data_IF_294514368991
#
_entry.id   IF_294514368991
#
_cell.length_a   1.000
_cell.length_b   1.000
_cell.length_c   1.000
_cell.angle_alpha   90.00
_cell.angle_beta   90.00
_cell.angle_gamma   90.00
#
_symmetry.space_group_name_H-M   'P 1'
#
loop_
_entity.id
_entity.type
_entity.pdbx_description
1 polymer ?
#
# COMPACT_ATOMS: atom_id res chain seq x y z
N UNK A 1 -63.59 -7.20 -6.38
CA UNK A 1 -61.82 -7.36 -5.71
C UNK A 1 -61.12 -8.67 -6.55
N UNK A 2 -59.89 -7.96 -7.45
CA UNK A 2 -59.33 -8.32 -8.05
C UNK A 2 -57.76 -8.03 -7.72
N UNK A 3 -57.27 -8.97 -6.56
CA UNK A 3 -55.54 -8.99 -6.12
C UNK A 3 -54.75 -9.28 -7.69
N UNK A 4 -54.13 -8.18 -8.11
CA UNK A 4 -53.06 -8.15 -8.92
C UNK A 4 -52.18 -8.87 -8.16
N UNK A 5 -51.06 -9.62 -8.90
CA UNK A 5 -49.84 -10.12 -8.29
C UNK A 5 -48.56 -8.97 -8.00
N UNK A 6 -48.39 -9.22 -7.10
CA UNK A 6 -46.88 -9.08 -6.95
C UNK A 6 -45.90 -10.01 -6.56
N UNK A 7 -45.99 -10.09 -8.46
CA UNK A 7 -44.60 -10.84 -9.03
C UNK A 7 -43.95 -9.87 -9.99
N UNK A 8 -42.28 -9.57 -10.00
CA UNK A 8 -41.55 -9.25 -10.63
C UNK A 8 -41.44 -8.17 -11.39
N UNK A 9 -41.34 -7.18 -10.71
CA UNK A 9 -40.79 -5.72 -11.63
C UNK A 9 -39.29 -6.08 -11.03
N UNK A 10 -38.78 -6.75 -11.53
CA UNK A 10 -36.88 -6.83 -11.36
C UNK A 10 -36.58 -5.16 -11.53
N UNK A 11 -35.83 -4.55 -10.14
CA UNK A 11 -35.27 -3.58 -10.60
C UNK A 11 -34.49 -3.09 -11.87
N UNK A 12 -34.97 -2.09 -12.45
CA UNK A 12 -34.15 -1.87 -13.54
C UNK A 12 -32.60 -1.30 -13.43
N UNK A 13 -31.52 -2.08 -14.03
CA UNK A 13 -30.06 -1.63 -13.68
C UNK A 13 -29.94 -0.14 -13.67
N UNK A 14 -30.67 0.33 -13.83
CA UNK A 14 -31.01 1.75 -13.25
C UNK A 14 -31.02 2.18 -12.20
N UNK A 15 -32.55 1.58 -11.90
CA UNK A 15 -32.67 1.66 -10.20
C UNK A 15 -31.59 1.08 -9.24
N UNK A 16 -31.06 -0.13 -9.49
CA UNK A 16 -30.07 -1.04 -9.11
C UNK A 16 -29.04 -0.11 -8.88
N UNK A 17 -28.80 0.68 -9.65
CA UNK A 17 -27.51 1.97 -9.50
C UNK A 17 -27.85 3.16 -8.90
N UNK A 18 -28.87 3.78 -8.97
CA UNK A 18 -29.45 4.79 -8.43
C UNK A 18 -28.94 4.25 -6.32
N UNK A 19 -29.69 2.97 -6.24
CA UNK A 19 -30.19 2.26 -4.98
C UNK A 19 -28.38 1.79 -4.45
N UNK A 20 -27.82 1.72 -5.27
CA UNK A 20 -26.10 1.17 -5.02
C UNK A 20 -25.42 2.48 -4.97
N UNK A 21 -26.00 3.86 -5.54
CA UNK A 21 -25.02 4.91 -5.26
C UNK A 21 -25.57 5.47 -3.74
N UNK A 22 -26.86 5.07 -3.41
CA UNK A 22 -27.48 5.42 -2.51
C UNK A 22 -26.93 4.69 -0.95
N UNK A 23 -26.89 3.32 -1.38
CA UNK A 23 -26.42 2.60 -0.29
C UNK A 23 -24.80 2.68 -0.07
N UNK A 24 -24.18 3.28 -1.24
CA UNK A 24 -22.69 3.25 -1.28
C UNK A 24 -22.56 4.41 -2.00
N UNK A 25 -22.47 5.71 -1.43
CA UNK A 25 -22.16 6.96 -1.93
C UNK A 25 -20.86 6.90 -2.17
N UNK A 26 -20.81 6.65 -3.63
CA UNK A 26 -19.31 7.19 -4.47
C UNK A 26 -19.24 8.55 -4.09
N UNK A 27 -18.48 8.90 -2.62
CA UNK A 27 -17.77 10.31 -2.50
C UNK A 27 -16.08 10.28 -2.80
N UNK A 28 -15.73 11.14 -3.21
CA UNK A 28 -14.60 11.46 -3.99
C UNK A 28 -13.41 10.53 -3.05
N UNK A 29 -13.75 10.14 -1.62
CA UNK A 29 -13.01 9.06 -0.91
C UNK A 29 -12.92 7.92 -1.17
N UNK A 30 -14.37 7.40 -1.63
CA UNK A 30 -14.31 5.90 -1.84
C UNK A 30 -13.51 5.70 -3.34
N UNK A 31 -13.95 6.20 -4.60
CA UNK A 31 -12.94 6.42 -5.82
C UNK A 31 -11.74 6.32 -5.66
N UNK A 32 -10.91 7.27 -4.39
CA UNK A 32 -9.68 7.59 -4.05
C UNK A 32 -9.38 6.02 -3.43
N UNK A 33 -9.96 5.44 -2.69
CA UNK A 33 -9.46 4.10 -1.65
C UNK A 33 -9.25 3.17 -3.36
N UNK A 34 -10.26 3.08 -4.27
CA UNK A 34 -10.45 2.06 -5.42
C UNK A 34 -9.17 2.21 -5.74
N UNK A 35 -9.04 3.51 -6.31
CA UNK A 35 -7.95 3.75 -7.02
C UNK A 35 -6.51 3.66 -6.34
N UNK A 36 -5.89 4.01 -5.36
CA UNK A 36 -5.31 3.30 -4.60
C UNK A 36 -4.56 2.07 -4.26
N UNK A 37 -5.77 1.34 -3.94
CA UNK A 37 -5.88 -0.33 -4.27
C UNK A 37 -5.77 -1.18 -5.56
N UNK A 38 -5.90 -0.31 -6.70
CA UNK A 38 -5.74 -1.12 -7.93
C UNK A 38 -3.85 -0.24 -8.27
N UNK A 39 -3.70 0.61 -8.15
CA UNK A 39 -2.28 1.24 -7.71
C UNK A 39 -1.56 -0.16 -6.79
N UNK A 40 -1.85 -0.70 -5.87
CA UNK A 40 -1.13 -1.66 -5.20
C UNK A 40 -1.15 -2.61 -5.54
N UNK A 41 -2.07 -3.44 -6.13
CA UNK A 41 -2.43 -4.70 -7.21
C UNK A 41 -1.80 -4.68 -8.11
N UNK A 42 -1.65 -3.55 -9.06
CA UNK A 42 -0.51 -3.19 -10.20
C UNK A 42 0.79 -3.33 -9.37
N UNK A 43 1.33 -2.83 -8.50
CA UNK A 43 2.57 -2.77 -8.58
C UNK A 43 2.77 -4.34 -7.70
N UNK A 44 2.59 -4.75 -6.57
CA UNK A 44 2.60 -5.94 -6.72
C UNK A 44 2.49 -7.20 -7.50
N UNK A 45 1.58 -7.14 -8.95
CA UNK A 45 1.68 -7.70 -9.89
C UNK A 45 3.26 -7.76 -10.55
N UNK A 46 3.56 -6.20 -10.78
CA UNK A 46 4.78 -5.72 -11.24
C UNK A 46 6.01 -6.19 -10.26
N UNK A 47 5.67 -6.42 -9.35
CA UNK A 47 6.89 -6.61 -8.07
C UNK A 47 7.13 -8.37 -8.03
N UNK A 48 6.57 -9.20 -7.93
CA UNK A 48 6.12 -10.17 -7.99
C UNK A 48 6.51 -11.33 -9.29
N UNK A 49 7.61 -11.29 -9.85
CA UNK A 49 7.77 -12.29 -11.08
C UNK A 49 8.33 -13.19 -10.98
N UNK A 50 9.36 -13.80 -9.66
CA UNK A 50 9.89 -14.66 -10.05
C UNK A 50 10.39 -15.03 -8.49
N UNK A 51 11.35 -16.24 -7.98
CA UNK A 51 11.17 -16.59 -6.89
C UNK A 51 12.06 -15.63 -6.25
N UNK A 52 13.32 -15.04 -7.22
CA UNK A 52 14.18 -14.08 -6.50
C UNK A 52 13.79 -12.49 -6.01
N UNK A 53 12.50 -12.13 -6.17
CA UNK A 53 11.94 -10.99 -5.88
C UNK A 53 11.54 -11.09 -4.31
N UNK A 54 10.59 -12.10 -3.60
CA UNK A 54 10.70 -12.37 -2.31
C UNK A 54 11.70 -12.22 -1.62
N UNK A 55 12.80 -12.96 -1.64
CA UNK A 55 14.41 -13.55 -1.64
C UNK A 55 14.82 -11.72 -0.98
N UNK A 56 14.74 -10.92 -2.65
CA UNK A 56 15.50 -10.13 -1.96
C UNK A 56 14.87 -8.65 -1.61
N UNK A 57 13.41 -8.72 -1.44
CA UNK A 57 12.86 -7.44 -0.86
C UNK A 57 12.87 -8.18 1.03
N UNK A 58 12.74 -9.09 1.38
CA UNK A 58 12.95 -9.63 2.92
C UNK A 58 14.57 -9.35 3.32
N UNK A 59 15.42 -9.09 2.35
CA UNK A 59 17.04 -9.54 2.84
C UNK A 59 16.80 -7.80 2.79
N UNK A 60 16.57 -7.10 1.96
CA UNK A 60 16.67 -5.49 1.42
C UNK A 60 15.62 -4.70 2.67
N UNK A 61 14.58 -5.35 2.81
CA UNK A 61 14.16 -4.25 4.23
C UNK A 61 13.53 -5.01 5.38
N UNK A 62 14.04 -6.50 5.99
CA UNK A 62 14.01 -7.16 7.08
C UNK A 62 12.62 -7.23 7.37
N UNK A 63 11.39 -6.86 6.38
CA UNK A 63 9.90 -7.38 6.34
C UNK A 63 9.83 -9.02 6.50
N UNK A 64 9.21 -9.74 7.49
CA UNK A 64 8.98 -11.08 7.40
C UNK A 64 7.99 -11.44 8.33
N UNK A 65 6.52 -11.73 7.78
CA UNK A 65 5.23 -12.33 8.67
C UNK A 65 5.70 -13.75 9.15
N UNK A 66 5.29 -13.96 10.52
CA UNK A 66 5.71 -15.40 10.66
C UNK A 66 4.21 -16.52 10.70
N UNK A 67 2.97 -15.39 10.00
CA UNK A 67 1.95 -15.99 9.34
C UNK A 67 2.48 -16.68 7.78
N UNK A 68 3.56 -16.67 6.98
CA UNK A 68 3.76 -16.88 6.12
C UNK A 68 4.42 -18.08 6.14
N UNK A 69 3.94 -19.16 5.34
CA UNK A 69 4.73 -20.33 5.38
C UNK A 69 5.48 -20.50 4.54
N UNK A 70 6.95 -21.42 5.20
CA UNK A 70 8.27 -21.46 4.68
C UNK A 70 8.47 -21.96 2.98
N UNK A 71 7.16 -22.72 2.73
CA UNK A 71 7.14 -23.13 1.26
C UNK A 71 6.41 -22.43 0.25
N UNK A 72 6.33 -21.48 0.54
CA UNK A 72 5.08 -20.35 -0.22
C UNK A 72 6.06 -19.92 -1.30
N UNK A 73 5.43 -20.03 -2.70
CA UNK A 73 5.74 -19.63 -3.95
C UNK A 73 5.48 -17.97 -4.55
N UNK A 74 6.45 -17.48 -4.71
CA UNK A 74 5.85 -15.91 -5.00
C UNK A 74 4.76 -15.46 -6.10
N UNK A 75 3.94 -16.91 -6.73
CA UNK A 75 2.80 -16.90 -7.34
C UNK A 75 1.72 -16.64 -6.17
N UNK A 76 2.12 -16.69 -5.15
CA UNK A 76 0.84 -17.03 -4.16
C UNK A 76 0.76 -15.33 -3.62
N UNK A 77 2.28 -14.62 -3.77
CA UNK A 77 2.17 -13.26 -3.20
C UNK A 77 1.65 -12.37 -4.37
N UNK A 78 1.50 -12.99 -5.95
CA UNK A 78 0.66 -12.41 -6.63
C UNK A 78 -0.88 -12.01 -6.45
N UNK A 79 -1.35 -12.81 -5.30
CA UNK A 79 -2.42 -13.32 -5.44
C UNK A 79 -2.92 -11.74 -4.27
N UNK A 80 -1.59 -11.45 -3.65
CA UNK A 80 -2.38 -9.62 -2.99
C UNK A 80 -2.92 -10.17 -1.91
N UNK A 81 -4.21 -9.65 -1.71
CA UNK A 81 -5.13 -9.66 -0.68
C UNK A 81 -5.69 -11.35 -0.25
N UNK A 82 -5.62 -11.47 -1.85
CA UNK A 82 -6.61 -13.08 -1.75
C UNK A 82 -6.14 -14.18 -1.49
N UNK A 83 -4.92 -14.25 -1.21
CA UNK A 83 -3.93 -15.64 -0.99
C UNK A 83 -4.89 -16.08 0.77
N UNK A 84 -5.13 -17.54 0.52
CA UNK A 84 -5.44 -17.91 1.63
C UNK A 84 -4.51 -18.54 2.82
N UNK A 85 -3.28 -18.90 2.53
CA UNK A 85 -2.60 -19.11 3.17
C UNK A 85 -1.05 -18.06 4.16
N UNK A 86 -2.34 -17.20 4.48
CA UNK A 86 -1.37 -16.11 5.68
C UNK A 86 -0.46 -15.67 4.78
N UNK A 87 -0.07 -15.76 3.47
CA UNK A 87 0.47 -14.65 2.71
C UNK A 87 0.39 -13.36 2.39
N UNK A 88 -0.81 -12.83 2.47
CA UNK A 88 -1.76 -11.55 2.43
C UNK A 88 -0.99 -10.47 2.86
N UNK A 89 -1.08 -10.74 4.29
CA UNK A 89 -0.47 -9.09 4.91
C UNK A 89 1.16 -9.23 4.58
N UNK A 90 2.15 -10.21 4.18
CA UNK A 90 3.74 -10.07 3.81
C UNK A 90 3.29 -9.84 2.54
N UNK A 91 2.21 -10.11 1.25
CA UNK A 91 2.64 -9.47 0.07
C UNK A 91 2.27 -7.90 -0.10
N UNK A 92 0.90 -7.30 0.82
CA UNK A 92 0.76 -6.12 1.27
C UNK A 92 2.34 -5.13 1.67
N UNK A 93 3.24 -5.69 2.48
CA UNK A 93 4.01 -5.39 3.59
C UNK A 93 5.16 -4.82 2.20
N UNK A 94 5.56 -5.67 1.38
CA UNK A 94 6.69 -6.23 0.60
C UNK A 94 6.38 -4.67 -0.60
N UNK A 95 5.25 -4.81 -1.07
CA UNK A 95 4.40 -4.08 -2.20
C UNK A 95 4.82 -2.94 -1.44
N UNK A 96 4.33 -2.48 -0.39
CA UNK A 96 4.31 -1.46 0.03
C UNK A 96 5.93 -0.49 0.40
N UNK A 97 6.76 -1.63 0.40
CA UNK A 97 8.28 -0.98 0.66
C UNK A 97 8.98 -0.76 -0.50
N UNK A 98 8.11 -1.79 -1.76
CA UNK A 98 8.77 -1.50 -3.28
C UNK A 98 8.65 -0.44 -3.61
N UNK A 99 7.04 0.16 -3.03
CA UNK A 99 6.87 1.52 -3.55
C UNK A 99 7.75 2.64 -2.77
N UNK A 100 7.59 2.43 -1.72
CA UNK A 100 8.86 3.33 -0.96
C UNK A 100 9.77 3.67 -1.07
N UNK A 101 10.36 2.25 -1.57
CA UNK A 101 11.91 1.79 -1.34
C UNK A 101 12.41 2.67 -3.14
N UNK A 102 11.96 1.81 -3.79
CA UNK A 102 12.05 1.78 -5.52
C UNK A 102 11.70 2.65 -6.06
N UNK A 103 10.27 3.04 -6.19
CA UNK A 103 9.16 4.61 -6.63
C UNK A 103 9.43 5.57 -6.10
N UNK A 104 9.91 5.87 -4.84
CA UNK A 104 10.36 6.82 -3.79
C UNK A 104 9.22 7.72 -3.19
N UNK A 105 7.84 6.83 -2.81
CA UNK A 105 6.60 7.74 -2.77
C UNK A 105 6.74 7.54 -1.17
N UNK A 106 6.06 8.73 -0.55
CA UNK A 106 6.55 9.29 0.72
C UNK A 106 5.72 8.36 1.46
N UNK A 107 6.05 8.18 3.42
CA UNK A 107 5.70 7.68 3.84
C UNK A 107 4.44 7.92 4.24
N UNK A 108 3.64 9.76 3.90
CA UNK A 108 1.60 9.68 3.72
C UNK A 108 1.40 8.89 2.49
N UNK A 109 2.44 9.32 1.50
CA UNK A 109 1.41 8.03 0.31
C UNK A 109 1.16 6.82 0.73
N UNK A 110 2.26 6.14 1.40
CA UNK A 110 1.94 4.89 1.78
C UNK A 110 1.28 4.39 2.97
N UNK A 111 0.97 5.30 3.87
CA UNK A 111 0.07 5.01 4.43
C UNK A 111 -1.28 5.11 4.00
N UNK A 112 -1.53 6.06 3.70
CA UNK A 112 -2.89 6.02 2.34
C UNK A 112 -3.14 5.13 1.71
N UNK A 113 -1.78 3.92 0.92
CA UNK A 113 -2.19 2.96 0.25
C UNK A 113 -2.69 2.07 1.34
N UNK A 114 -1.87 2.11 2.18
CA UNK A 114 -2.30 0.81 3.23
C UNK A 114 -4.09 1.00 3.55
N UNK A 115 -4.49 2.11 3.18
CA UNK A 115 -5.06 2.26 4.20
C UNK A 115 -6.72 2.11 3.39
N UNK A 116 -6.30 2.16 1.93
CA UNK A 116 -6.92 1.82 0.44
C UNK A 116 -7.10 0.05 0.31
N UNK A 117 -6.28 -0.34 0.73
CA UNK A 117 -6.07 -2.00 0.60
C UNK A 117 -7.16 -2.10 1.73
N UNK A 118 -6.96 -1.93 3.78
CA UNK A 118 -7.72 -1.84 4.83
C UNK A 118 -9.38 -1.36 3.97
N UNK A 119 -9.66 -0.43 3.20
CA UNK A 119 -10.92 -0.15 2.60
C UNK A 119 -11.47 -1.07 2.19
N UNK A 120 -10.96 -1.26 1.04
CA UNK A 120 -11.64 -2.15 -0.54
C UNK A 120 -11.60 -3.49 -0.16
N UNK A 121 -10.61 -4.22 1.21
CA UNK A 121 -10.51 -5.51 1.62
C UNK A 121 -12.23 -5.61 2.17
N UNK A 122 -12.37 -4.56 3.48
CA UNK A 122 -13.73 -4.87 4.38
C UNK A 122 -14.66 -3.85 3.24
N UNK A 123 -14.83 -3.63 2.27
CA UNK A 123 -16.03 -3.81 1.70
C UNK A 123 -16.11 -4.47 0.97
N UNK A 124 -15.20 -5.60 0.10
CA UNK A 124 -15.90 -6.67 -0.55
C UNK A 124 -16.18 -7.85 0.52
N UNK A 125 -15.65 -8.06 1.72
CA UNK A 125 -15.72 -8.80 2.81
C UNK A 125 -17.25 -9.18 3.50
N UNK A 126 -17.53 -10.48 3.59
CA UNK A 126 -19.03 -10.93 4.37
C UNK A 126 -18.81 -10.51 5.94
N UNK A 127 -17.64 -9.95 6.65
CA UNK A 127 -17.37 -9.43 7.87
C UNK A 127 -17.05 -8.58 7.73
N UNK A 128 -16.54 -7.34 7.69
CA UNK A 128 -16.08 -6.27 7.65
C UNK A 128 -15.38 -5.98 8.56
N UNK A 129 -13.90 -4.95 8.75
CA UNK A 129 -13.58 -4.99 9.87
C UNK A 129 -12.85 -5.62 10.88
N UNK A 130 -12.79 -7.23 10.45
CA UNK A 130 -11.94 -8.66 11.33
C UNK A 130 -10.69 -8.21 11.01
N UNK A 131 -9.54 -8.22 12.09
CA UNK A 131 -8.13 -7.37 11.97
C UNK A 131 -7.77 -9.10 11.71
N UNK A 132 -6.16 -9.02 11.07
CA UNK A 132 -5.34 -10.17 10.53
C UNK A 132 -5.26 -10.61 12.11
N UNK A 133 -5.23 -12.12 11.93
CA UNK A 133 -5.24 -12.80 13.29
C UNK A 133 -5.50 -14.23 12.64
N UNK A 134 -5.08 -15.54 14.26
CA UNK A 134 -5.13 -16.54 13.79
C UNK A 134 -6.68 -16.96 14.31
N UNK A 135 -7.20 -17.50 13.53
CA UNK A 135 -8.49 -18.00 13.86
C UNK A 135 -8.11 -19.81 14.95
N UNK A 136 -9.81 -20.05 15.44
CA UNK A 136 -9.61 -21.17 16.32
C UNK A 136 -9.04 -22.29 15.76
N UNK A 137 -8.99 -22.30 14.19
CA UNK A 137 -8.53 -24.19 13.40
C UNK A 137 -6.76 -23.46 13.41
N UNK A 138 -6.66 -22.45 13.38
CA UNK A 138 -5.04 -22.37 13.43
C UNK A 138 -4.74 -21.40 12.32
N UNK A 139 -5.37 -21.21 11.60
CA UNK A 139 -5.60 -20.46 10.09
C UNK A 139 -5.63 -18.67 10.17
N UNK A 140 -4.60 -18.49 9.24
CA UNK A 140 -4.73 -16.76 9.27
C UNK A 140 -5.59 -16.22 8.24
N UNK A 141 -6.36 -15.11 9.16
CA UNK A 141 -7.87 -14.70 8.49
C UNK A 141 -7.20 -13.44 8.47
N UNK A 142 -8.78 -12.48 8.12
CA UNK A 142 -8.97 -11.03 8.26
C UNK A 142 -8.15 -10.60 7.48
N UNK A 143 -8.56 -8.87 7.43
CA UNK A 143 -7.71 -7.55 6.84
C UNK A 143 -6.27 -7.93 6.78
N UNK A 144 -5.69 -8.18 5.52
CA UNK A 144 -3.97 -8.51 5.41
C UNK A 144 -3.55 -7.15 5.53
N UNK A 145 -4.49 -5.90 5.30
CA UNK A 145 -3.67 -4.34 5.73
C UNK A 145 -3.39 -4.39 7.12
N UNK A 146 -4.36 -5.15 7.96
CA UNK A 146 -3.55 -4.56 9.68
C UNK A 146 -3.05 -5.92 9.89
N UNK A 147 -1.90 -6.67 9.15
CA UNK A 147 -1.13 -7.16 9.80
C UNK A 147 0.44 -6.63 10.50
N UNK A 148 0.73 -6.79 11.39
CA UNK A 148 1.60 -6.18 11.92
C UNK A 148 3.03 -5.95 11.07
N UNK A 149 3.38 -7.04 10.30
CA UNK A 149 4.37 -6.37 9.57
C UNK A 149 4.13 -5.86 7.91
N UNK A 150 2.49 -5.17 8.02
CA UNK A 150 2.02 -4.35 7.05
C UNK A 150 2.46 -2.76 7.86
N UNK A 151 2.08 -2.65 8.87
CA UNK A 151 2.48 -1.59 10.18
C UNK A 151 4.37 -0.94 9.98
N UNK A 152 5.01 -2.38 10.14
CA UNK A 152 6.76 -2.00 9.89
C UNK A 152 6.75 -1.47 8.71
N UNK A 153 5.84 -1.95 7.63
CA UNK A 153 6.07 -1.67 6.34
C UNK A 153 6.08 0.14 6.00
N UNK A 154 4.81 0.43 6.65
CA UNK A 154 4.78 2.04 6.58
C UNK A 154 5.54 2.72 7.51
N UNK A 155 6.26 2.39 8.68
CA UNK A 155 7.07 3.10 9.47
C UNK A 155 8.48 2.97 8.76
N UNK A 156 8.27 2.20 8.16
CA UNK A 156 9.85 1.75 7.00
C UNK A 156 9.78 2.97 6.01
N UNK A 157 8.74 3.12 5.46
CA UNK A 157 8.32 4.03 4.16
C UNK A 157 8.46 5.72 4.94
N UNK A 158 8.14 5.74 6.36
CA UNK A 158 8.84 7.15 6.71
C UNK A 158 9.97 6.84 7.48
N UNK A 159 10.98 6.26 7.47
CA UNK A 159 12.30 6.10 7.38
C UNK A 159 12.84 6.88 6.54
N UNK A 160 12.44 5.80 5.31
CA UNK A 160 13.31 6.26 4.16
C UNK A 160 12.78 7.78 3.42
N UNK A 161 11.32 8.16 3.91
CA UNK A 161 11.72 9.93 3.29
C UNK A 161 12.57 10.52 4.32
N UNK A 162 12.63 10.36 5.38
CA UNK A 162 13.20 11.42 6.48
C UNK A 162 14.82 10.91 5.49
N UNK A 163 15.30 10.19 5.63
CA UNK A 163 16.64 9.47 5.20
C UNK A 163 16.82 10.41 4.28
N UNK A 164 16.08 10.46 2.72
CA UNK A 164 15.90 10.88 1.84
C UNK A 164 16.03 12.21 1.71
N UNK A 165 15.01 12.78 2.79
CA UNK A 165 15.05 14.61 3.12
C UNK A 165 16.35 15.29 4.26
N UNK A 166 17.02 14.27 4.80
CA UNK A 166 18.13 14.57 5.54
C UNK A 166 19.87 14.98 4.20
N UNK A 167 19.77 13.54 3.03
CA UNK A 167 20.72 13.56 2.36
C UNK A 167 20.56 15.01 1.47
N UNK A 168 19.13 15.17 0.88
CA UNK A 168 19.04 16.51 0.37
C UNK A 168 19.15 17.63 0.82
N UNK A 169 19.13 17.65 2.06
CA UNK A 169 19.32 18.84 3.31
C UNK A 169 20.96 19.32 2.96
N UNK A 170 21.72 17.87 3.45
CA UNK A 170 23.27 18.07 3.14
C UNK A 170 24.01 18.19 2.03
N UNK A 171 23.30 17.33 1.04
CA UNK A 171 23.64 18.26 -0.28
C UNK A 171 23.22 19.45 -0.99
N UNK A 172 22.31 20.28 -0.25
CA UNK A 172 21.79 21.22 -0.29
C UNK A 172 23.05 22.70 -0.02
N UNK A 173 23.60 22.10 1.03
CA UNK A 173 23.89 22.90 2.50
C UNK A 173 25.57 22.75 1.75
N UNK A 174 25.86 21.47 0.74
CA UNK A 174 27.41 21.35 0.69
C UNK A 174 27.32 22.23 -0.43
N UNK A 175 26.60 22.77 -1.10
CA UNK A 175 26.26 23.06 -2.67
C UNK A 175 26.45 24.72 -2.60
N UNK A 176 25.59 25.16 -1.05
CA UNK A 176 26.04 26.69 -0.86
C UNK A 176 26.94 27.06 -0.25
N UNK A 177 27.63 26.23 0.90
CA UNK A 177 29.15 26.44 0.89
C UNK A 177 30.04 26.17 0.28
N UNK A 178 29.89 25.73 -1.25
CA UNK A 178 31.10 25.53 -1.95
C UNK A 178 30.43 26.73 -3.01
N UNK A 179 29.64 27.57 -3.16
CA UNK A 179 28.88 28.21 -3.91
C UNK A 179 29.35 29.93 -3.30
N UNK A 180 29.97 30.06 -2.16
CA UNK A 180 30.09 30.68 -0.89
C UNK A 180 32.12 30.76 -1.31
N UNK A 181 32.34 29.56 -1.17
CA UNK A 181 34.08 29.69 -1.29
C UNK A 181 34.32 29.89 -2.54
N UNK A 182 33.68 29.45 -3.71
CA UNK A 182 34.36 30.35 -4.96
C UNK A 182 33.83 32.11 -5.39
N UNK A 183 32.67 32.61 -4.72
CA UNK A 183 32.95 33.69 -4.17
C UNK A 183 33.70 34.79 -3.74
N UNK A 184 34.03 34.09 -2.85
CA UNK A 184 34.91 34.77 -1.72
C UNK A 184 36.55 34.80 -2.57
N UNK A 185 37.48 34.07 -3.63
CA UNK A 185 37.91 33.43 -3.87
C UNK A 185 37.92 34.91 -5.28
N UNK A 186 37.27 35.23 -6.12
CA UNK A 186 36.93 36.60 -6.77
C UNK A 186 37.22 37.92 -6.38
N UNK A 187 37.41 38.13 -4.73
CA UNK A 187 37.55 39.38 -4.35
C UNK A 187 39.01 39.60 -3.91
N UNK A 188 40.17 39.30 -4.97
CA UNK A 188 41.65 38.99 -4.61
C UNK A 188 41.42 40.64 -4.43
N UNK A 189 43.00 41.06 -3.95
CA UNK A 189 43.01 42.49 -3.56
C UNK A 189 43.54 43.41 -4.79
N UNK A 190 42.83 44.79 -4.89
CA UNK A 190 43.36 45.92 -5.99
C UNK A 190 44.45 46.40 -4.76
N UNK A 191 45.79 46.12 -5.03
CA UNK A 191 46.48 46.46 -4.21
C UNK A 191 46.91 47.85 -5.14
N UNK A 192 46.99 48.77 -4.07
CA UNK A 192 47.46 50.24 -4.60
C UNK A 192 48.81 50.31 -5.07
#
# INVERSE_FOLDING_TARGET
MSRKSRVDQLPTIYELEVQRQKDFPITSLHADYLAGDVELASACRELFTGPDAVRRLRDESGLRSSATPSDVHWTQYRRYTHDPFGVSGEAVALTLYYLAAKKGLSGKRIDFLRDSAEYVWDWMDDDPGVRWQLDEDGDWVGNPATAPVVFRAVNLAYDLEEERNRKAAELKAAQRAAAKSDRNSDVGPSAK
#
